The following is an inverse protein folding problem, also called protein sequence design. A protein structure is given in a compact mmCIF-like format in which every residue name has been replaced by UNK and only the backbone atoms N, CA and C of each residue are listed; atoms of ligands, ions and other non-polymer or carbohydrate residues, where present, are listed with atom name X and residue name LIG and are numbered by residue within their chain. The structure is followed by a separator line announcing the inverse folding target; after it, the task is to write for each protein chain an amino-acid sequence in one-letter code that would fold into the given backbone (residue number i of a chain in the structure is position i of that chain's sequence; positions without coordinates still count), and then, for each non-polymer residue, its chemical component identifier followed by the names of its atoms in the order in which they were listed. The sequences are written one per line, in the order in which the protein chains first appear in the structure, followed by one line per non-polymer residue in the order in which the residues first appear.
data_IF_498663807495
#
_entry.id   IF_498663807495
#
_cell.length_a   1.000
_cell.length_b   1.000
_cell.length_c   1.000
_cell.angle_alpha   90.00
_cell.angle_beta   90.00
_cell.angle_gamma   90.00
#
_symmetry.space_group_name_H-M   'P 1'
#
loop_
_entity.id
_entity.type
_entity.pdbx_description
1 polymer ?
#
# COMPACT_ATOMS: atom_id res chain seq x y z
N UNK A 1 -14.01 -10.19 13.25
CA UNK A 1 -13.49 -9.11 12.62
C UNK A 1 -11.87 -9.46 12.23
N UNK A 2 -11.86 -9.08 11.03
CA UNK A 2 -10.65 -9.65 9.99
C UNK A 2 -10.01 -7.80 9.87
N UNK A 3 -8.72 -8.07 10.73
CA UNK A 3 -8.50 -6.88 11.12
C UNK A 3 -6.81 -6.22 9.55
N UNK A 4 -6.95 -7.36 8.83
CA UNK A 4 -5.79 -7.19 8.01
C UNK A 4 -6.38 -5.77 6.85
N UNK A 5 -7.63 -6.44 6.53
CA UNK A 5 -7.92 -4.96 5.50
C UNK A 5 -7.95 -3.78 5.71
N UNK A 6 -7.76 -3.70 7.09
CA UNK A 6 -7.98 -2.34 8.12
C UNK A 6 -6.49 -1.68 8.08
N UNK A 7 -5.61 -2.83 8.07
CA UNK A 7 -4.36 -2.63 8.34
C UNK A 7 -3.45 -1.71 6.77
N UNK A 8 -4.15 -2.71 5.87
CA UNK A 8 -3.72 -2.28 4.33
C UNK A 8 -4.39 -0.85 4.33
N UNK A 9 -5.23 -0.17 4.14
CA UNK A 9 -6.42 0.53 4.27
C UNK A 9 -5.58 1.72 4.69
N UNK A 10 -4.84 1.77 5.90
CA UNK A 10 -4.42 2.80 6.77
C UNK A 10 -2.76 3.00 6.24
N UNK A 11 -2.51 1.77 5.93
CA UNK A 11 -0.81 2.33 4.85
C UNK A 11 -0.56 2.53 3.97
N UNK A 12 -1.96 2.64 2.96
CA UNK A 12 -1.93 3.37 1.56
C UNK A 12 -2.46 4.71 2.06
N UNK A 13 -3.67 4.59 2.91
CA UNK A 13 -3.46 6.30 3.32
C UNK A 13 -2.58 6.64 4.01
N UNK A 14 -1.68 6.44 4.20
CA UNK A 14 -0.17 7.24 4.80
C UNK A 14 0.87 7.11 3.39
N UNK A 15 0.76 6.59 3.00
CA UNK A 15 1.65 6.54 1.49
C UNK A 15 0.90 7.62 0.34
N UNK A 16 -0.49 7.99 0.17
CA UNK A 16 -1.06 9.01 -0.08
C UNK A 16 -0.73 10.36 0.12
N UNK A 17 -1.26 9.90 1.60
CA UNK A 17 -0.62 11.52 2.16
C UNK A 17 0.57 11.89 2.74
N UNK A 18 1.54 10.95 2.16
CA UNK A 18 3.17 11.68 1.87
C UNK A 18 3.22 11.97 0.50
N UNK A 19 2.75 11.06 -0.18
CA UNK A 19 2.86 11.55 -1.65
C UNK A 19 2.59 13.09 -1.75
N UNK A 20 1.22 13.43 -1.34
CA UNK A 20 1.05 14.99 -1.50
C UNK A 20 1.89 15.44 -1.05
N UNK A 21 2.07 15.58 0.35
CA UNK A 21 3.17 16.14 1.03
C UNK A 21 4.09 16.47 0.44
N UNK A 22 4.97 15.81 -0.31
CA UNK A 22 5.60 15.74 -1.77
C UNK A 22 5.25 16.40 -2.94
N UNK A 23 4.16 16.34 -3.36
CA UNK A 23 3.88 17.31 -4.49
C UNK A 23 4.15 15.49 -5.14
N UNK A 24 3.73 14.31 -5.58
CA UNK A 24 4.50 13.58 -5.98
C UNK A 24 3.02 12.47 -6.19
N UNK A 25 3.06 11.83 -7.63
CA UNK A 25 2.08 11.04 -7.99
C UNK A 25 2.16 9.78 -8.20
N UNK A 26 3.97 9.32 -7.56
CA UNK A 26 4.17 7.54 -7.93
C UNK A 26 4.64 7.60 -6.67
N UNK A 27 4.01 6.38 -6.12
CA UNK A 27 4.80 5.91 -4.69
C UNK A 27 5.26 4.34 -4.85
N UNK A 28 5.70 3.55 -3.89
CA UNK A 28 6.07 2.68 -3.36
C UNK A 28 5.83 2.10 -2.26
N UNK A 29 5.49 0.93 -1.95
CA UNK A 29 4.83 0.45 -0.70
C UNK A 29 5.51 -0.83 -0.17
N UNK A 30 6.32 -0.68 0.33
CA UNK A 30 6.36 -2.22 0.88
C UNK A 30 5.59 -2.91 2.36
N UNK A 31 5.04 -3.96 2.12
CA UNK A 31 4.61 -4.69 3.12
C UNK A 31 5.22 -5.68 3.82
N UNK A 32 5.35 -6.10 4.96
CA UNK A 32 6.25 -7.07 5.70
C UNK A 32 4.95 -8.17 5.96
N UNK A 33 4.31 -9.21 5.72
CA UNK A 33 3.33 -9.89 5.69
C UNK A 33 4.02 -11.64 6.28
N UNK A 34 4.11 -11.92 7.86
CA UNK A 34 4.37 -12.64 8.07
C UNK A 34 3.05 -13.94 8.27
N UNK A 35 2.18 -13.98 7.72
CA UNK A 35 1.26 -14.39 7.76
C UNK A 35 1.51 -15.41 6.28
N UNK A 36 1.62 -16.80 6.71
CA UNK A 36 2.07 -18.04 5.98
C UNK A 36 0.84 -17.82 4.59
N UNK A 37 -0.38 -17.18 4.86
CA UNK A 37 -1.76 -17.65 3.93
C UNK A 37 -1.49 -16.40 3.19
N UNK A 38 -0.91 -15.88 3.60
CA UNK A 38 -0.76 -14.44 2.71
C UNK A 38 0.22 -14.31 1.47
N UNK A 39 -0.60 -14.44 0.13
CA UNK A 39 0.17 -14.56 -0.80
C UNK A 39 1.43 -13.36 -1.45
N UNK A 40 2.19 -13.58 -1.80
CA UNK A 40 3.17 -12.81 -2.15
C UNK A 40 2.52 -11.48 -3.10
N UNK A 41 2.39 -10.51 -3.30
CA UNK A 41 1.82 -9.54 -4.48
C UNK A 41 2.80 -8.92 -5.01
N UNK A 42 2.90 -8.36 -6.34
CA UNK A 42 3.57 -7.14 -6.58
C UNK A 42 2.77 -6.85 -8.05
N UNK A 43 1.99 -5.53 -7.64
CA UNK A 43 0.84 -4.86 -8.31
C UNK A 43 0.88 -3.39 -8.38
N UNK A 44 0.61 -3.01 -9.70
CA UNK A 44 -0.10 -1.67 -9.35
C UNK A 44 -1.16 -0.94 -8.55
N UNK A 45 -1.41 -0.11 -8.08
CA UNK A 45 -2.59 0.31 -7.63
C UNK A 45 -2.82 2.04 -7.72
N UNK A 46 -4.39 2.35 -8.62
CA UNK A 46 -4.52 3.84 -8.52
C UNK A 46 -5.10 3.89 -7.58
N UNK A 47 -4.70 4.98 -7.00
CA UNK A 47 -5.65 5.34 -5.35
C UNK A 47 -5.51 7.08 -5.38
N UNK A 48 -6.95 7.56 -5.83
CA UNK A 48 -6.34 9.47 -5.74
C UNK A 48 -5.74 9.95 -6.12
N UNK A 49 -5.53 9.78 -7.84
CA UNK A 49 -4.78 9.98 -9.00
C UNK A 49 -3.11 9.59 -8.47
N UNK A 50 -2.58 8.90 -7.60
CA UNK A 50 -1.53 8.29 -7.54
C UNK A 50 -1.45 6.73 -7.97
N UNK A 51 -0.42 6.87 -8.59
CA UNK A 51 0.12 5.29 -8.66
C UNK A 51 1.45 4.74 -7.77
N UNK A 52 0.73 3.79 -7.70
CA UNK A 52 1.44 2.76 -6.34
C UNK A 52 2.19 1.35 -6.65
N UNK A 53 3.11 1.12 -6.47
CA UNK A 53 3.37 -0.23 -6.70
C UNK A 53 3.75 -1.07 -5.52
N UNK A 54 2.73 -2.08 -5.04
CA UNK A 54 2.44 -2.29 -3.74
C UNK A 54 3.75 -3.80 -4.14
N UNK A 55 4.73 -4.16 -3.20
CA UNK A 55 4.95 -5.74 -2.47
C UNK A 55 4.46 -5.90 -1.04
N UNK A 56 4.19 -6.75 -1.30
CA UNK A 56 3.68 -7.67 0.08
C UNK A 56 5.01 -8.90 0.02
N UNK A 57 5.93 -8.56 0.81
CA UNK A 57 7.07 -9.87 1.02
C UNK A 57 6.91 -11.16 2.53
#
# INVERSE_FOLDING_TARGET
IWHGKVKEQKGLDQVVRYLDSQNENTGYLVLFSFNKKKGYTREWIELEGKRIFEVVV
#
